data_IF_298516083057
#
_entry.id   IF_298516083057
#
_cell.length_a   1.000
_cell.length_b   1.000
_cell.length_c   1.000
_cell.angle_alpha   90.00
_cell.angle_beta   90.00
_cell.angle_gamma   90.00
#
_symmetry.space_group_name_H-M   'P 1'
#
loop_
_entity.id
_entity.type
_entity.pdbx_description
1 polymer ?
#
# COMPACT_ATOMS: atom_id res chain seq x y z
N UNK A 1 4.63 -2.52 9.77
CA UNK A 1 3.61 -1.17 10.03
C UNK A 1 3.12 -1.54 8.82
N UNK A 2 1.22 -1.16 9.05
CA UNK A 2 0.83 -0.85 7.93
C UNK A 2 0.76 0.65 7.89
N UNK A 3 1.24 1.45 6.26
CA UNK A 3 1.39 2.40 5.55
C UNK A 3 0.22 3.42 6.20
N UNK A 4 0.40 4.64 6.12
CA UNK A 4 -0.77 5.25 6.34
C UNK A 4 -1.89 5.27 5.59
N UNK A 5 -1.51 4.89 3.98
CA UNK A 5 -2.34 4.45 2.84
C UNK A 5 -3.32 3.36 3.56
N UNK A 6 -2.77 1.80 3.81
CA UNK A 6 -3.61 1.15 4.75
C UNK A 6 -4.15 1.29 5.25
N UNK A 7 -3.86 2.07 6.61
CA UNK A 7 -4.77 2.59 7.79
C UNK A 7 -5.76 3.34 7.27
N UNK A 8 -5.96 3.94 6.27
CA UNK A 8 -6.80 4.80 6.07
C UNK A 8 -7.91 4.27 4.92
N UNK A 9 -7.29 3.16 3.90
CA UNK A 9 -7.91 2.26 3.41
C UNK A 9 -8.91 1.13 4.47
N UNK A 10 -7.87 1.03 5.74
CA UNK A 10 -8.82 -0.03 6.86
C UNK A 10 -10.35 0.96 7.04
N UNK A 11 -9.71 1.69 7.69
CA UNK A 11 -10.92 3.16 8.24
C UNK A 11 -11.84 3.33 7.14
N UNK A 12 -11.53 3.42 5.97
CA UNK A 12 -12.81 3.57 4.61
C UNK A 12 -13.35 2.48 4.78
N UNK A 13 -12.96 1.21 4.46
CA UNK A 13 -13.43 -0.08 4.79
C UNK A 13 -14.73 -0.23 5.56
N UNK A 14 -14.27 0.30 7.05
CA UNK A 14 -14.85 0.32 8.06
C UNK A 14 -16.06 0.64 8.13
N UNK A 15 -16.17 2.79 7.37
CA UNK A 15 -17.21 3.36 7.48
C UNK A 15 -17.97 3.27 6.32
N UNK A 16 -17.79 2.18 5.35
CA UNK A 16 -18.41 1.43 4.29
C UNK A 16 -19.13 0.53 4.98
N UNK A 17 -18.52 -0.39 5.07
CA UNK A 17 -19.10 -1.60 6.01
C UNK A 17 -19.96 -1.35 7.13
N UNK A 18 -19.89 -0.03 8.02
CA UNK A 18 -21.20 0.17 8.90
C UNK A 18 -22.29 1.05 7.73
N UNK A 19 -22.11 1.62 6.33
CA UNK A 19 -23.25 2.19 5.76
C UNK A 19 -23.81 1.17 5.14
N UNK A 20 -23.34 -0.30 4.54
CA UNK A 20 -24.19 -1.34 4.64
C UNK A 20 -25.02 -2.30 5.72
N UNK A 21 -24.29 -2.29 7.02
CA UNK A 21 -25.30 -2.15 8.38
C UNK A 21 -26.48 -1.63 8.61
N UNK A 22 -26.15 0.35 8.52
CA UNK A 22 -27.00 0.80 8.32
C UNK A 22 -28.29 0.86 7.44
N UNK A 23 -28.59 -0.03 6.07
CA UNK A 23 -29.03 -0.02 5.21
C UNK A 23 -29.18 1.33 4.39
N UNK A 24 -28.12 1.74 4.15
CA UNK A 24 -27.89 2.89 3.59
C UNK A 24 -27.46 2.50 1.79
N UNK A 25 -26.68 1.70 2.18
CA UNK A 25 -26.46 0.71 0.33
C UNK A 25 -27.11 -0.28 1.06
N UNK A 26 -27.60 -0.72 -0.36
CA UNK A 26 -27.86 -2.34 -0.62
C UNK A 26 -26.59 -3.67 -1.09
N UNK A 27 -26.47 -4.56 -0.83
CA UNK A 27 -25.98 -5.37 -1.36
C UNK A 27 -25.16 -5.73 0.08
N UNK A 28 -23.61 -6.20 -0.48
CA UNK A 28 -22.54 -6.69 0.67
C UNK A 28 -21.49 -5.66 0.37
N UNK A 29 -20.77 -5.60 1.39
CA UNK A 29 -19.92 -4.85 1.80
C UNK A 29 -18.54 -5.33 1.27
N UNK A 30 -17.64 -4.50 0.24
CA UNK A 30 -16.62 -4.98 -0.65
C UNK A 30 -15.70 -5.60 0.67
N UNK A 31 -14.38 -6.76 0.59
CA UNK A 31 -13.68 -7.09 1.13
C UNK A 31 -12.06 -6.33 0.96
N UNK A 32 -12.22 -5.05 0.37
CA UNK A 32 -11.23 -4.42 0.26
C UNK A 32 -11.38 -3.13 -0.97
N UNK A 33 -10.61 -2.16 -0.02
CA UNK A 33 -10.64 -0.81 -0.68
C UNK A 33 -9.60 -0.25 -1.55
N UNK A 34 -9.11 0.09 -2.99
CA UNK A 34 -8.40 0.34 -3.37
C UNK A 34 -8.20 2.15 -3.19
N UNK A 35 -7.21 2.62 -3.08
CA UNK A 35 -6.63 3.98 -2.56
C UNK A 35 -5.14 4.61 -3.07
N UNK A 36 -5.58 5.23 -4.29
CA UNK A 36 -4.61 6.17 -5.60
C UNK A 36 -4.37 6.84 -5.23
N UNK A 37 -3.23 7.67 -5.09
CA UNK A 37 -2.88 8.93 -5.07
C UNK A 37 -3.24 9.82 -6.55
N UNK A 38 -3.83 10.59 -6.33
CA UNK A 38 -4.46 11.35 -7.83
C UNK A 38 -3.15 12.10 -8.46
N UNK A 39 -2.84 12.49 -9.65
CA UNK A 39 -1.79 12.47 -10.57
C UNK A 39 -1.75 14.45 -10.26
N UNK A 40 -3.00 15.03 -10.19
CA UNK A 40 -3.71 16.41 -10.16
C UNK A 40 -3.27 16.61 -7.79
N UNK A 41 -2.68 17.29 -7.94
CA UNK A 41 -2.91 17.89 -6.48
C UNK A 41 -4.29 18.74 -6.30
N UNK A 42 -4.69 19.14 -6.69
CA UNK A 42 -6.07 19.69 -6.41
C UNK A 42 -7.53 18.40 -6.09
N UNK A 43 -6.81 17.46 -6.91
CA UNK A 43 -7.96 16.28 -6.06
C UNK A 43 -7.53 15.46 -4.81
N UNK A 44 -6.74 16.72 -3.93
CA UNK A 44 -6.50 16.04 -2.75
C UNK A 44 -5.28 15.00 -2.28
N UNK A 45 -5.13 14.45 -1.52
CA UNK A 45 -3.93 13.14 -1.29
C UNK A 45 -3.71 11.99 -1.68
N UNK A 46 -5.34 11.13 -1.45
CA UNK A 46 -6.12 10.23 -2.11
C UNK A 46 -7.29 10.55 -2.60
N UNK A 47 -7.60 8.85 -3.65
CA UNK A 47 -8.82 8.52 -4.21
C UNK A 47 -9.15 7.52 -4.45
N UNK A 48 -10.72 7.50 -4.33
CA UNK A 48 -11.08 5.75 -4.48
C UNK A 48 -12.49 6.37 -5.49
N UNK A 49 -12.39 5.04 -6.26
CA UNK A 49 -13.60 4.76 -7.39
C UNK A 49 -15.03 3.58 -6.57
N UNK A 50 -14.41 3.38 -5.15
CA UNK A 50 -15.29 2.74 -4.32
C UNK A 50 -16.97 3.00 -4.95
N UNK A 51 -17.63 3.94 -4.64
CA UNK A 51 -18.80 4.39 -5.23
C UNK A 51 -18.86 3.69 -6.70
N UNK A 52 -17.92 3.90 -7.56
CA UNK A 52 -18.20 3.52 -8.88
C UNK A 52 -18.57 2.07 -9.06
N UNK A 53 -18.07 1.65 -8.00
CA UNK A 53 -18.16 0.04 -7.69
C UNK A 53 -19.24 -0.83 -7.34
N UNK A 54 -19.44 -0.21 -6.62
CA UNK A 54 -21.01 -0.70 -5.24
C UNK A 54 -21.97 -0.13 -5.99
N UNK A 55 -22.22 0.74 -7.10
CA UNK A 55 -23.32 1.23 -7.69
C UNK A 55 -24.05 0.15 -8.42
N UNK A 56 -23.33 -0.24 -9.20
CA UNK A 56 -24.22 -1.57 -10.07
C UNK A 56 -24.70 -2.67 -9.11
N UNK A 57 -23.93 -3.18 -8.22
CA UNK A 57 -24.59 -4.30 -6.84
C UNK A 57 -25.58 -3.50 -6.21
N UNK A 58 -25.56 -2.08 -5.82
CA UNK A 58 -26.46 -1.42 -5.01
C UNK A 58 -27.57 -1.07 -5.69
N UNK A 59 -27.94 -0.97 -7.31
CA UNK A 59 -28.92 -0.39 -8.14
C UNK A 59 -28.69 1.30 -7.72
N UNK A 60 -27.73 1.88 -7.77
CA UNK A 60 -28.08 3.44 -6.97
C UNK A 60 -26.83 4.12 -7.93
N UNK A 61 -27.25 5.48 -8.38
CA UNK A 61 -26.24 6.14 -9.04
C UNK A 61 -25.31 6.39 -9.02
N UNK A 62 -23.98 6.21 -8.69
CA UNK A 62 -22.76 6.71 -8.41
C UNK A 62 -22.65 7.75 -7.54
N UNK A 63 -22.95 9.05 -8.12
CA UNK A 63 -22.75 10.04 -6.68
C UNK A 63 -23.60 9.63 -5.77
N UNK A 64 -24.61 9.27 -5.68
CA UNK A 64 -25.42 9.20 -4.55
C UNK A 64 -24.82 8.36 -3.85
N UNK A 65 -23.96 7.13 -3.77
CA UNK A 65 -23.37 6.30 -3.55
C UNK A 65 -22.23 7.20 -2.67
N UNK A 66 -21.32 7.90 -3.65
CA UNK A 66 -20.45 8.91 -3.10
C UNK A 66 -20.83 9.83 -1.96
N UNK A 67 -22.12 10.29 -2.32
CA UNK A 67 -22.83 11.30 -1.04
C UNK A 67 -22.86 10.51 0.28
N UNK A 68 -23.39 9.24 0.67
CA UNK A 68 -23.34 8.62 1.51
C UNK A 68 -22.37 8.52 2.24
N UNK A 69 -21.38 7.66 0.97
CA UNK A 69 -20.01 7.29 2.04
C UNK A 69 -19.39 8.70 2.70
N UNK A 70 -18.97 9.80 1.42
CA UNK A 70 -18.47 11.06 1.63
C UNK A 70 -18.88 12.13 3.21
N UNK A 71 -20.46 11.37 3.87
CA UNK A 71 -20.72 12.16 5.09
C UNK A 71 -19.68 10.74 6.09
N UNK A 72 -19.40 9.53 5.97
CA UNK A 72 -19.27 8.55 6.93
C UNK A 72 -17.66 8.92 7.07
N UNK A 73 -17.12 9.10 5.77
CA UNK A 73 -15.36 9.15 5.73
C UNK A 73 -14.83 10.35 6.01
N UNK A 74 -16.19 11.97 5.92
CA UNK A 74 -15.73 12.98 6.39
C UNK A 74 -14.90 13.11 7.99
N UNK A 75 -15.44 11.86 8.93
CA UNK A 75 -15.49 11.46 10.33
C UNK A 75 -14.40 10.91 10.71
N UNK A 76 -13.26 10.66 9.29
CA UNK A 76 -12.55 9.51 9.58
C UNK A 76 -11.09 10.84 10.28
N UNK A 77 -10.46 10.36 11.70
CA UNK A 77 -9.57 11.02 12.20
C UNK A 77 -8.26 11.28 11.19
N UNK A 78 -8.02 12.34 10.98
CA UNK A 78 -7.01 12.97 10.27
C UNK A 78 -7.56 13.25 8.85
N UNK A 79 -8.78 13.06 8.46
CA UNK A 79 -9.16 13.64 6.89
C UNK A 79 -9.85 15.25 7.15
N UNK A 80 -9.55 15.68 6.57
CA UNK A 80 -9.77 17.60 6.70
C UNK A 80 -10.89 17.19 5.76
N UNK A 81 -10.87 17.03 4.41
CA UNK A 81 -11.75 17.45 3.51
C UNK A 81 -12.25 16.01 2.65
N UNK A 82 -13.60 15.62 1.92
CA UNK A 82 -13.81 15.12 0.81
C UNK A 82 -15.02 15.50 0.26
N UNK A 83 -14.18 15.21 -1.27
CA UNK A 83 -14.88 16.21 -2.30
C UNK A 83 -14.95 14.95 -2.90
N UNK A 84 -16.61 14.83 -3.75
CA UNK A 84 -17.13 14.01 -4.91
C UNK A 84 -16.47 14.69 -6.47
N UNK A 85 -16.12 13.92 -7.39
CA UNK A 85 -15.33 14.18 -8.44
C UNK A 85 -16.07 13.65 -9.49
N UNK A 86 -16.30 13.93 -10.78
CA UNK A 86 -16.73 12.93 -12.07
C UNK A 86 -18.42 12.26 -11.60
N UNK A 87 -18.20 10.65 -11.91
CA UNK A 87 -19.30 10.22 -11.65
C UNK A 87 -19.74 9.46 -10.23
N UNK A 88 -18.50 9.98 -9.83
CA UNK A 88 -18.61 9.20 -8.39
C UNK A 88 -17.28 9.24 -7.43
N UNK A 89 -16.00 9.65 -8.46
CA UNK A 89 -14.70 9.56 -7.37
C UNK A 89 -14.91 10.34 -6.33
N UNK A 90 -14.25 9.52 -5.01
CA UNK A 90 -14.52 10.09 -3.91
C UNK A 90 -12.63 10.63 -3.60
N UNK A 91 -12.62 11.59 -3.70
CA UNK A 91 -11.52 12.53 -3.46
C UNK A 91 -10.89 13.06 -1.55
N UNK A 92 -9.77 12.78 -1.33
CA UNK A 92 -9.84 12.29 0.38
C UNK A 92 -8.90 13.44 0.20
N UNK A 93 -8.51 14.55 1.36
CA UNK A 93 -7.70 15.23 1.64
C UNK A 93 -7.01 15.22 3.25
N UNK A 94 -6.11 15.40 3.49
CA UNK A 94 -5.71 14.44 4.67
C UNK A 94 -5.32 16.16 5.50
N UNK A 95 -5.52 15.97 7.09
CA UNK A 95 -5.05 17.15 7.71
C UNK A 95 -3.87 16.86 8.07
N UNK A 96 -2.86 18.48 8.44
CA UNK A 96 -1.25 18.65 8.43
C UNK A 96 -1.13 18.16 9.83
N UNK A 97 -1.63 17.69 10.46
CA UNK A 97 -1.64 16.95 11.97
C UNK A 97 -1.12 15.49 11.81
N UNK A 98 -2.34 15.03 10.84
CA UNK A 98 -1.84 13.72 10.23
C UNK A 98 -0.52 13.31 8.94
N UNK A 99 0.07 14.50 8.69
CA UNK A 99 0.89 14.57 7.96
C UNK A 99 2.25 14.78 8.84
N UNK A 100 2.16 15.38 9.85
CA UNK A 100 2.86 15.66 10.90
C UNK A 100 3.21 14.16 11.62
N UNK A 101 2.58 13.46 11.86
CA UNK A 101 2.28 12.17 12.72
C UNK A 101 2.86 11.19 12.20
N UNK A 102 3.10 10.90 10.52
CA UNK A 102 3.84 10.70 9.76
C UNK A 102 5.01 10.77 9.85
N UNK A 103 5.50 11.62 9.66
CA UNK A 103 7.34 12.32 10.01
C UNK A 103 7.76 11.43 11.53
N UNK A 104 6.90 11.90 12.59
CA UNK A 104 6.65 11.51 13.83
C UNK A 104 7.04 9.97 14.21
N UNK A 105 6.43 9.34 13.46
CA UNK A 105 6.60 7.95 13.45
C UNK A 105 7.41 7.39 12.49
N UNK A 106 8.19 7.91 11.20
CA UNK A 106 9.29 7.94 10.27
C UNK A 106 10.27 7.96 11.61
N UNK A 107 10.42 9.57 12.28
CA UNK A 107 11.40 9.69 13.11
C UNK A 107 11.83 8.30 14.03
N UNK A 108 10.49 8.21 15.11
CA UNK A 108 10.85 7.48 15.86
C UNK A 108 11.46 5.53 15.85
N UNK A 109 10.57 5.44 14.45
CA UNK A 109 11.15 3.75 13.96
C UNK A 109 12.13 3.90 13.65
N UNK A 110 12.63 5.03 12.56
CA UNK A 110 13.85 5.04 11.92
C UNK A 110 14.49 4.16 10.83
N UNK A 111 15.40 3.08 11.01
CA UNK A 111 15.74 1.66 10.21
C UNK A 111 14.41 1.17 10.19
N UNK A 112 13.75 0.81 11.37
CA UNK A 112 12.54 -0.27 11.51
C UNK A 112 11.19 0.48 10.43
N UNK A 113 11.21 1.60 10.58
CA UNK A 113 9.96 2.48 9.25
C UNK A 113 9.71 1.61 8.18
N UNK A 114 9.03 1.05 7.65
CA UNK A 114 8.98 0.48 6.68
C UNK A 114 9.04 -0.86 6.22
N UNK A 115 9.39 -1.67 7.51
CA UNK A 115 9.48 -3.02 7.34
C UNK A 115 8.12 -3.74 7.48
N UNK A 116 7.85 -5.11 7.32
CA UNK A 116 6.86 -5.52 6.95
C UNK A 116 6.70 -6.92 7.31
N UNK A 117 5.70 -7.57 7.54
CA UNK A 117 5.52 -9.38 7.96
C UNK A 117 4.75 -9.72 6.91
N UNK A 118 4.57 -9.20 5.29
CA UNK A 118 3.99 -9.77 4.23
C UNK A 118 4.49 -11.12 4.05
N UNK A 119 5.50 -11.06 4.30
CA UNK A 119 6.61 -12.39 4.10
C UNK A 119 6.74 -13.39 5.51
N UNK A 120 6.46 -13.24 6.32
CA UNK A 120 6.28 -14.09 7.44
C UNK A 120 6.35 -15.21 7.50
N UNK A 121 7.57 -16.00 8.20
CA UNK A 121 7.33 -17.45 7.66
C UNK A 121 7.74 -18.04 6.45
N UNK A 122 8.31 -17.42 5.46
CA UNK A 122 8.36 -17.56 4.44
C UNK A 122 10.22 -17.52 3.96
N UNK A 123 10.77 -18.45 4.11
CA UNK A 123 12.20 -18.94 3.83
C UNK A 123 12.19 -18.69 1.97
N UNK A 124 13.14 -17.81 2.23
CA UNK A 124 14.10 -17.68 0.64
C UNK A 124 15.43 -17.71 0.87
N UNK A 125 15.99 -18.94 -0.26
CA UNK A 125 17.38 -18.98 -0.39
C UNK A 125 17.45 -18.03 -2.06
N UNK A 126 18.44 -16.99 -1.57
CA UNK A 126 18.80 -16.04 -3.07
C UNK A 126 20.09 -16.35 -3.37
N UNK A 127 20.27 -16.73 -4.60
CA UNK A 127 21.48 -17.44 -4.96
C UNK A 127 22.35 -15.77 -6.09
N UNK A 128 23.08 -15.67 -5.74
CA UNK A 128 23.30 -14.58 -6.52
C UNK A 128 25.11 -14.14 -6.48
N UNK A 129 25.52 -13.70 -8.49
CA UNK A 129 26.73 -14.11 -8.65
C UNK A 129 27.41 -15.66 -8.98
N UNK A 130 27.85 -16.15 -7.76
CA UNK A 130 28.18 -17.24 -8.27
C UNK A 130 28.66 -17.44 -9.59
N UNK A 131 29.59 -16.74 -10.24
CA UNK A 131 30.70 -16.76 -10.82
C UNK A 131 31.41 -17.56 -11.42
N UNK A 132 31.56 -18.36 -12.75
CA UNK A 132 32.46 -19.45 -13.33
C UNK A 132 33.82 -18.91 -13.04
N UNK A 133 34.92 -19.97 -12.35
CA UNK A 133 36.37 -19.41 -11.99
C UNK A 133 37.49 -19.21 -13.60
N UNK A 134 36.79 -18.55 -14.87
CA UNK A 134 37.54 -18.45 -16.13
C UNK A 134 38.45 -17.28 -15.77
N UNK A 135 38.30 -15.99 -14.65
CA UNK A 135 38.29 -15.31 -14.98
C UNK A 135 38.41 -13.93 -13.76
N UNK A 136 38.75 -12.97 -13.69
CA UNK A 136 38.38 -12.22 -12.73
C UNK A 136 36.88 -11.94 -12.94
N UNK A 137 36.47 -11.11 -11.60
CA UNK A 137 35.09 -10.74 -11.38
C UNK A 137 34.88 -9.26 -12.11
N UNK A 138 34.30 -9.22 -13.49
CA UNK A 138 33.60 -7.87 -13.99
C UNK A 138 32.84 -6.87 -13.46
N UNK A 139 32.27 -5.99 -14.32
CA UNK A 139 30.98 -4.98 -14.39
C UNK A 139 29.54 -6.14 -13.93
N UNK A 140 29.76 -6.55 -15.12
CA UNK A 140 28.42 -7.72 -14.60
C UNK A 140 28.03 -8.68 -13.90
N UNK A 141 28.90 -8.63 -12.80
CA UNK A 141 29.09 -9.76 -11.50
C UNK A 141 28.93 -8.55 -10.69
N UNK A 142 29.53 -7.55 -10.66
CA UNK A 142 29.54 -5.95 -9.73
C UNK A 142 27.97 -5.94 -9.56
N UNK A 143 27.32 -6.23 -11.19
CA UNK A 143 25.93 -5.87 -11.11
C UNK A 143 24.84 -6.97 -10.46
N UNK A 144 25.39 -7.56 -10.60
CA UNK A 144 24.65 -9.09 -10.07
C UNK A 144 24.66 -8.77 -8.40
N UNK A 145 25.71 -8.60 -8.18
CA UNK A 145 25.94 -8.23 -6.78
C UNK A 145 24.91 -7.31 -6.08
N UNK A 146 25.13 -6.27 -6.86
CA UNK A 146 24.34 -4.97 -6.42
C UNK A 146 22.60 -5.71 -6.06
N UNK A 147 22.18 -6.22 -7.38
CA UNK A 147 20.74 -6.60 -7.43
C UNK A 147 20.47 -7.51 -6.59
N UNK A 148 21.17 -8.59 -6.18
CA UNK A 148 20.91 -9.55 -5.17
C UNK A 148 21.43 -9.13 -3.96
N UNK A 149 21.91 -8.40 -3.00
CA UNK A 149 21.78 -7.58 -2.15
C UNK A 149 20.97 -6.58 -1.93
N UNK A 150 20.60 -6.18 -2.74
CA UNK A 150 18.94 -5.58 -3.07
C UNK A 150 18.48 -5.98 -2.57
N UNK A 151 18.06 -6.64 -3.18
CA UNK A 151 17.05 -8.22 -3.26
C UNK A 151 16.61 -8.44 -2.01
N UNK A 152 17.86 -9.81 -1.20
CA UNK A 152 17.75 -9.84 0.00
C UNK A 152 17.17 -8.76 1.02
N UNK A 153 17.49 -7.68 0.86
CA UNK A 153 17.51 -6.61 2.04
C UNK A 153 15.93 -6.35 1.94
N UNK A 154 14.99 -6.39 0.75
CA UNK A 154 13.88 -5.78 0.61
C UNK A 154 12.79 -7.16 0.81
N UNK A 155 13.38 -8.46 0.67
CA UNK A 155 12.75 -9.40 0.94
C UNK A 155 12.79 -9.63 2.46
N UNK A 156 14.24 -9.48 3.44
CA UNK A 156 13.95 -8.98 4.71
C UNK A 156 13.17 -8.94 5.31
N UNK A 157 13.57 -7.03 5.05
CA UNK A 157 12.57 -6.15 5.22
C UNK A 157 11.31 -6.04 5.19
N UNK A 158 10.70 -6.99 4.29
CA UNK A 158 9.12 -7.66 4.03
C UNK A 158 9.21 -8.79 5.45
N UNK A 159 9.84 -9.34 5.71
CA UNK A 159 9.51 -10.35 7.21
C UNK A 159 10.25 -11.41 6.61
N UNK A 160 10.56 -11.65 5.63
CA UNK A 160 11.08 -13.37 5.16
C UNK A 160 12.40 -13.82 5.83
N UNK A 161 12.74 -14.91 6.12
CA UNK A 161 13.95 -15.36 6.18
C UNK A 161 14.69 -16.08 4.70
N UNK A 162 15.70 -15.15 4.77
CA UNK A 162 16.75 -14.90 3.77
C UNK A 162 17.87 -15.67 3.86
N UNK A 163 18.10 -16.71 3.18
CA UNK A 163 19.46 -17.32 3.00
C UNK A 163 20.44 -16.56 1.66
N UNK A 164 21.32 -16.02 1.79
CA UNK A 164 22.23 -15.41 0.71
C UNK A 164 23.20 -16.98 0.45
N UNK A 165 23.32 -16.94 -0.76
CA UNK A 165 24.02 -17.99 -1.60
C UNK A 165 25.26 -17.73 -2.67
N UNK A 166 26.45 -18.35 -2.39
CA UNK A 166 26.96 -18.18 -3.57
C UNK A 166 27.17 -19.67 -3.79
N UNK A 167 27.37 -20.42 -5.10
CA UNK A 167 27.83 -21.52 -5.98
C UNK A 167 29.00 -21.34 -6.07
N UNK A 168 30.18 -21.88 -5.80
CA UNK A 168 31.50 -21.87 -5.76
C UNK A 168 31.70 -23.09 -6.46
N UNK A 169 31.96 -22.77 -7.77
CA UNK A 169 32.52 -23.48 -9.15
C UNK A 169 33.75 -23.59 -8.82
N UNK A 170 34.69 -25.29 -8.59
CA UNK A 170 36.00 -24.87 -8.74
C UNK A 170 36.59 -25.73 -10.26
N UNK A 171 35.65 -26.17 -11.00
CA UNK A 171 36.15 -26.20 -12.36
C UNK A 171 35.42 -25.52 -13.34
N UNK A 172 35.98 -25.12 -14.16
CA UNK A 172 35.54 -23.79 -15.36
C UNK A 172 35.31 -24.93 -16.30
#
# INVERSE_FOLDING_TARGET
>A
MPSLADQLAADIQAAVAAAFSKGLIEGSAPTSITLERPKNRDHGDYATSIALQLAKAAGKNPREIATILQTAIVNIAGVSKVDIAGPGFINITLDRASQAELVRTILTNRYEYGRGSALAGIKINLEFISANPTGPLHLGHTRWAAVGDALGRVLSAAGAQVTREFYINDRG
#
